data_IF_797551539548
#
_entry.id   IF_797551539548
#
_cell.length_a   1.000
_cell.length_b   1.000
_cell.length_c   1.000
_cell.angle_alpha   90.00
_cell.angle_beta   90.00
_cell.angle_gamma   90.00
#
_symmetry.space_group_name_H-M   'P 1'
#
loop_
_entity.id
_entity.type
_entity.pdbx_description
1 polymer ?
#
# COMPACT_ATOMS: atom_id res chain seq x y z
N UNK A 1 -4.12 -40.17 7.11
CA UNK A 1 -3.08 -39.18 6.76
C UNK A 1 -3.85 -37.73 6.42
N UNK A 2 -3.33 -36.86 7.71
CA UNK A 2 -3.88 -35.33 7.73
C UNK A 2 -3.47 -34.80 6.63
N UNK A 3 -4.83 -34.20 6.23
CA UNK A 3 -4.58 -33.19 5.14
C UNK A 3 -4.10 -31.96 5.73
N UNK A 4 -2.72 -31.50 6.05
CA UNK A 4 -2.42 -29.99 6.61
C UNK A 4 -2.72 -29.28 5.38
N UNK A 5 -3.83 -28.49 6.21
CA UNK A 5 -4.26 -27.34 5.38
C UNK A 5 -3.36 -26.09 5.55
N UNK A 6 -2.13 -26.37 4.36
CA UNK A 6 -1.88 -25.24 4.27
C UNK A 6 -2.10 -23.87 4.42
N UNK A 7 -2.07 -23.33 6.03
CA UNK A 7 -2.96 -21.61 6.24
C UNK A 7 -2.30 -20.88 5.38
N UNK A 8 -2.56 -20.42 4.07
CA UNK A 8 -2.37 -19.33 3.83
C UNK A 8 -2.39 -18.33 4.08
N UNK A 9 -1.14 -18.18 4.79
CA UNK A 9 -0.68 -16.53 5.56
C UNK A 9 -1.66 -15.61 4.80
N UNK A 10 -2.91 -15.22 4.98
CA UNK A 10 -3.55 -13.90 4.45
C UNK A 10 -2.65 -12.86 4.65
N UNK A 11 -1.47 -12.59 3.70
CA UNK A 11 -0.87 -11.74 3.67
C UNK A 11 -1.35 -10.24 2.98
N UNK A 12 -1.99 -9.80 4.32
CA UNK A 12 -2.95 -8.34 3.74
C UNK A 12 -2.28 -7.60 3.05
N UNK A 13 -2.69 -7.47 1.79
CA UNK A 13 -2.41 -6.97 0.75
C UNK A 13 -2.81 -5.58 0.84
N UNK A 14 -2.31 -4.66 1.13
CA UNK A 14 -2.48 -2.71 1.30
C UNK A 14 -2.72 -1.89 0.44
N UNK A 15 -3.23 -1.67 -0.37
CA UNK A 15 -3.82 -0.84 -1.49
C UNK A 15 -3.46 0.55 -1.06
N UNK A 16 -2.85 1.30 -1.62
CA UNK A 16 -2.62 2.87 -1.29
C UNK A 16 -2.76 3.22 -2.60
N UNK A 17 -3.49 4.78 -2.70
CA UNK A 17 -3.39 5.57 -4.39
C UNK A 17 -2.91 6.44 -3.83
N UNK A 18 -2.13 6.87 -4.98
CA UNK A 18 -0.86 7.82 -5.35
C UNK A 18 -0.94 9.05 -6.55
N UNK A 19 -1.78 10.11 -6.06
CA UNK A 19 -1.90 11.01 -6.96
C UNK A 19 -0.91 11.70 -6.90
N UNK A 20 -0.17 11.79 -8.18
CA UNK A 20 0.93 12.65 -8.63
C UNK A 20 1.38 14.39 -8.71
N UNK A 21 -0.41 14.61 -9.27
CA UNK A 21 -0.14 15.51 -9.65
C UNK A 21 -0.56 16.70 -8.64
N UNK A 22 -1.42 16.16 -6.84
CA UNK A 22 -1.80 16.97 -5.90
C UNK A 22 -0.70 16.40 -5.03
N UNK A 23 0.07 15.19 -4.87
CA UNK A 23 0.96 14.94 -4.35
C UNK A 23 0.69 14.23 -3.16
N UNK A 24 -0.68 13.53 -3.33
CA UNK A 24 -1.33 13.02 -2.05
C UNK A 24 -1.54 11.91 -2.60
N UNK A 25 -0.93 10.63 -1.03
CA UNK A 25 -1.21 9.67 -0.81
C UNK A 25 -2.60 9.04 0.08
N UNK A 26 -3.58 8.29 -0.24
CA UNK A 26 -4.56 7.78 0.09
C UNK A 26 -4.36 6.80 0.18
N UNK A 27 -5.57 6.14 1.07
CA UNK A 27 -6.10 4.38 1.49
C UNK A 27 -7.28 4.29 0.72
N UNK A 28 -7.69 5.85 0.12
CA UNK A 28 -9.38 5.27 -0.38
C UNK A 28 -8.74 5.53 -2.20
N UNK A 29 -9.90 5.10 -3.12
CA UNK A 29 -9.62 4.69 -4.29
C UNK A 29 -9.77 7.08 -5.17
N UNK A 30 -8.77 6.79 -5.40
CA UNK A 30 -8.66 8.68 -5.98
C UNK A 30 -8.45 7.67 -8.01
N UNK A 31 -9.53 8.52 -8.47
CA UNK A 31 -9.64 8.51 -9.81
C UNK A 31 -8.26 8.86 -10.40
N UNK A 32 -8.05 8.51 -11.70
CA UNK A 32 -6.71 8.92 -11.82
C UNK A 32 -5.15 8.59 -11.27
N UNK A 33 -5.38 8.24 -10.37
CA UNK A 33 -4.41 7.81 -9.42
C UNK A 33 -3.20 6.80 -9.67
N UNK A 34 -2.07 6.64 -9.25
CA UNK A 34 -1.30 5.51 -9.48
C UNK A 34 -1.33 4.44 -7.87
N UNK A 35 -2.07 3.32 -8.22
CA UNK A 35 -2.67 2.05 -7.57
C UNK A 35 -0.98 1.32 -7.20
N UNK A 36 -0.85 1.35 -5.15
CA UNK A 36 0.61 0.89 -5.11
C UNK A 36 -0.16 -0.26 -4.38
N UNK A 37 0.24 -1.38 -4.79
CA UNK A 37 0.50 -3.02 -3.84
C UNK A 37 1.03 -2.80 -2.73
N UNK A 38 0.97 -3.48 -1.69
CA UNK A 38 1.95 -3.76 -0.73
C UNK A 38 1.58 -5.37 -0.03
N UNK A 39 2.15 -6.14 -0.45
CA UNK A 39 2.83 -7.29 0.42
C UNK A 39 3.13 -7.26 2.17
N UNK A 40 3.65 -6.48 2.24
CA UNK A 40 3.79 -6.54 3.70
C UNK A 40 3.94 -5.14 3.99
N UNK A 41 3.57 -4.65 5.43
CA UNK A 41 3.14 -3.14 5.84
C UNK A 41 4.49 -2.59 6.10
N UNK A 42 5.99 -3.45 6.45
CA UNK A 42 7.42 -2.73 6.89
C UNK A 42 7.65 -1.88 5.14
N UNK A 43 7.66 -2.96 4.17
CA UNK A 43 7.64 -2.21 2.78
C UNK A 43 6.65 -0.76 2.38
N UNK A 44 5.68 -1.25 2.83
CA UNK A 44 4.41 -0.01 2.50
C UNK A 44 4.77 1.11 3.27
N UNK A 45 5.23 0.85 4.83
CA UNK A 45 5.61 1.95 5.57
C UNK A 45 6.43 2.76 5.18
N UNK A 46 7.65 1.99 4.80
CA UNK A 46 9.09 2.50 3.97
C UNK A 46 8.96 3.31 2.40
N UNK A 47 7.92 2.75 1.97
CA UNK A 47 7.50 3.28 0.67
C UNK A 47 6.69 4.53 0.73
N UNK A 48 5.90 4.63 1.73
CA UNK A 48 4.81 6.00 2.14
C UNK A 48 5.53 6.90 2.85
N UNK A 49 6.79 6.53 3.79
CA UNK A 49 7.37 7.45 4.15
C UNK A 49 8.63 8.15 3.42
N UNK A 50 9.27 7.60 2.51
CA UNK A 50 9.97 7.99 1.25
C UNK A 50 8.87 9.37 0.76
N UNK A 51 7.98 8.77 -0.38
CA UNK A 51 6.78 9.81 -0.68
C UNK A 51 7.17 10.97 0.37
N UNK A 52 6.64 10.70 1.65
CA UNK A 52 6.43 12.04 2.41
C UNK A 52 7.41 12.84 2.64
N UNK A 53 8.80 12.32 2.69
CA UNK A 53 9.79 12.87 2.67
C UNK A 53 10.21 13.40 1.29
N UNK A 54 9.82 13.30 0.11
CA UNK A 54 9.84 13.52 -0.91
C UNK A 54 8.25 14.87 -1.22
N UNK A 55 7.74 15.06 -0.48
CA UNK A 55 6.48 15.88 -0.05
C UNK A 55 5.63 15.67 -0.31
N UNK A 56 4.99 15.12 -0.65
CA UNK A 56 3.65 13.63 -0.11
C UNK A 56 2.97 14.49 0.46
N UNK A 57 1.47 14.43 0.44
CA UNK A 57 0.75 14.67 1.87
C UNK A 57 0.03 13.19 1.96
N UNK A 58 -0.08 12.53 3.42
CA UNK A 58 -1.17 11.80 3.53
C UNK A 58 -2.61 12.34 3.70
N UNK A 59 -3.57 11.93 3.14
CA UNK A 59 -4.61 13.13 3.03
C UNK A 59 -6.35 11.82 2.30
#
# INVERSE_FOLDING_TARGET
MAEEIKVKKKTAIWIVWIDESNKVISIKEIPNARQLYFENKATGLQTLNSLVRKGYKIG
#
